data_IF_129745293358
#
_entry.id   IF_129745293358
#
_cell.length_a   1.000
_cell.length_b   1.000
_cell.length_c   1.000
_cell.angle_alpha   90.00
_cell.angle_beta   90.00
_cell.angle_gamma   90.00
#
_symmetry.space_group_name_H-M   'P 1'
#
loop_
_entity.id
_entity.type
_entity.pdbx_description
1 polymer ?
#
# COMPACT_ATOMS: atom_id res chain seq x y z
N UNK A 1 -10.95 8.07 22.15
CA UNK A 1 -11.25 9.22 21.38
C UNK A 1 -12.68 8.58 20.76
N UNK A 2 -13.55 10.15 20.29
CA UNK A 2 -14.56 10.01 19.80
C UNK A 2 -14.29 10.90 18.62
N UNK A 3 -15.30 10.54 17.65
CA UNK A 3 -15.26 11.18 16.24
C UNK A 3 -16.47 12.37 16.09
N UNK A 4 -16.26 13.16 15.67
CA UNK A 4 -17.12 14.36 14.99
C UNK A 4 -18.54 13.85 15.18
N UNK A 5 -19.60 12.81 15.53
CA UNK A 5 -20.62 12.15 15.74
C UNK A 5 -20.96 11.91 17.02
N UNK A 6 -19.47 11.70 18.16
CA UNK A 6 -19.59 11.16 19.30
C UNK A 6 -19.48 9.60 19.20
N UNK A 7 -19.23 9.13 18.52
CA UNK A 7 -18.79 7.49 18.60
C UNK A 7 -17.63 6.74 18.70
N UNK A 8 -17.18 6.02 19.61
CA UNK A 8 -15.91 5.86 19.85
C UNK A 8 -14.63 5.68 18.31
N UNK A 9 -13.84 5.93 18.48
CA UNK A 9 -12.97 6.19 17.17
C UNK A 9 -12.44 4.55 17.59
N UNK A 10 -12.55 3.81 16.23
CA UNK A 10 -12.24 2.42 16.50
C UNK A 10 -9.93 2.56 16.84
N UNK A 11 -10.03 1.30 17.29
CA UNK A 11 -8.26 1.42 17.75
C UNK A 11 -7.19 1.07 16.84
N UNK A 12 -6.60 1.90 16.89
CA UNK A 12 -5.65 2.28 15.91
C UNK A 12 -5.01 0.95 15.26
N UNK A 13 -5.16 0.58 14.16
CA UNK A 13 -4.85 -0.86 13.76
C UNK A 13 -3.61 -0.78 13.81
N UNK A 14 -2.51 -0.47 14.17
CA UNK A 14 -0.55 -0.24 14.47
C UNK A 14 -0.81 -0.53 15.84
N UNK A 15 -1.62 -0.19 16.94
CA UNK A 15 -1.95 -0.71 18.12
C UNK A 15 -2.32 -2.21 18.21
N UNK A 16 -2.40 -3.10 17.19
CA UNK A 16 -3.23 -4.40 17.25
C UNK A 16 -2.43 -5.48 17.87
N UNK A 17 -1.22 -5.53 17.56
CA UNK A 17 -0.25 -6.41 17.82
C UNK A 17 1.34 -5.85 17.32
N UNK A 18 2.17 -6.56 18.15
CA UNK A 18 3.85 -6.27 17.85
C UNK A 18 4.09 -5.92 16.67
N UNK A 19 3.36 -6.95 15.93
CA UNK A 19 4.24 -7.12 13.77
C UNK A 19 3.28 -5.72 13.59
N UNK A 20 2.31 -5.39 13.65
CA UNK A 20 1.11 -4.12 13.13
C UNK A 20 2.05 -2.85 13.80
N UNK A 21 2.37 -2.97 15.12
CA UNK A 21 3.35 -1.94 15.73
C UNK A 21 4.57 -1.18 14.48
N UNK A 22 5.15 -2.49 14.61
CA UNK A 22 6.26 -2.19 13.46
C UNK A 22 5.90 -2.12 11.99
N UNK A 23 4.47 -1.70 11.30
CA UNK A 23 4.38 -1.62 10.33
C UNK A 23 4.30 0.27 10.51
N UNK A 24 4.42 1.11 11.53
CA UNK A 24 3.91 2.20 11.62
C UNK A 24 3.20 2.67 11.05
N UNK A 25 2.88 4.13 10.92
CA UNK A 25 1.98 5.08 10.37
C UNK A 25 2.40 4.90 8.67
N UNK A 26 2.04 4.94 8.29
CA UNK A 26 2.75 4.26 6.95
C UNK A 26 2.03 4.75 5.43
N UNK A 27 2.77 6.28 5.63
CA UNK A 27 3.29 7.47 4.82
C UNK A 27 3.53 7.06 3.39
N UNK A 28 3.92 5.45 3.30
CA UNK A 28 3.96 5.16 1.81
C UNK A 28 2.86 4.76 0.93
N UNK A 29 1.32 5.01 1.89
CA UNK A 29 0.60 5.48 0.93
C UNK A 29 0.32 6.17 -0.21
N UNK A 30 0.46 7.34 0.06
CA UNK A 30 0.70 8.44 -0.38
C UNK A 30 1.47 8.45 -2.15
N UNK A 31 2.82 8.10 -1.33
CA UNK A 31 3.90 8.11 -2.67
C UNK A 31 3.30 6.90 -3.55
N UNK A 32 3.18 5.90 -3.16
CA UNK A 32 2.34 4.72 -3.82
C UNK A 32 1.31 5.18 -4.78
N UNK A 33 -0.06 5.82 -4.18
CA UNK A 33 -1.38 6.66 -5.19
C UNK A 33 -1.55 7.24 -6.18
N UNK A 34 0.15 8.77 -6.33
CA UNK A 34 0.47 9.37 -6.38
C UNK A 34 1.66 9.32 -7.73
N UNK A 35 1.81 8.05 -7.64
CA UNK A 35 2.44 7.69 -9.19
C UNK A 35 1.76 7.05 -10.29
N UNK A 36 1.62 7.78 -11.40
CA UNK A 36 0.72 7.40 -12.84
C UNK A 36 0.83 6.09 -13.09
N UNK A 37 2.07 5.73 -12.89
CA UNK A 37 2.48 4.27 -13.43
C UNK A 37 2.07 3.30 -12.58
N UNK A 38 2.21 3.53 -11.30
CA UNK A 38 1.60 2.62 -10.42
C UNK A 38 -0.21 1.79 -10.70
N UNK A 39 -0.88 3.48 -10.79
CA UNK A 39 -2.18 4.13 -10.90
C UNK A 39 -2.59 3.28 -12.07
N UNK A 40 -2.28 3.25 -12.81
CA UNK A 40 -2.17 2.71 -14.01
C UNK A 40 -2.48 1.21 -14.27
N UNK A 41 -1.41 0.55 -13.51
CA UNK A 41 -1.46 -1.22 -13.16
C UNK A 41 -1.94 -1.31 -12.10
N UNK A 42 -2.53 -0.68 -10.96
CA UNK A 42 -3.49 -1.12 -10.23
C UNK A 42 -5.04 -1.08 -10.93
N UNK A 43 -4.90 -0.13 -11.61
CA UNK A 43 -6.21 -0.01 -12.78
C UNK A 43 -6.33 -1.44 -13.39
N UNK A 44 -5.13 -1.88 -14.14
CA UNK A 44 -5.49 -2.86 -14.79
C UNK A 44 -5.94 -4.06 -13.94
N UNK A 45 -4.92 -4.28 -12.89
CA UNK A 45 -5.13 -5.38 -11.87
C UNK A 45 -6.89 -5.48 -11.54
N UNK A 46 -7.76 -4.43 -11.22
CA UNK A 46 -9.01 -4.55 -11.35
C UNK A 46 -9.40 -4.45 -12.17
N UNK A 47 -9.66 -4.00 -13.70
CA UNK A 47 -10.17 -4.40 -14.89
C UNK A 47 -9.93 -5.85 -15.25
N UNK A 48 -8.99 -6.56 -14.51
CA UNK A 48 -8.96 -8.22 -14.70
C UNK A 48 -9.41 -8.87 -13.98
N UNK A 49 -9.53 -8.19 -12.77
CA UNK A 49 -10.35 -8.90 -11.57
C UNK A 49 -11.54 -7.97 -11.24
N UNK A 50 -12.60 -7.87 -12.14
CA UNK A 50 -13.94 -7.41 -12.23
C UNK A 50 -14.59 -6.98 -11.25
N UNK A 51 -15.02 -8.43 -10.26
CA UNK A 51 -16.00 -9.10 -9.49
C UNK A 51 -15.87 -8.91 -8.24
N UNK A 52 -14.34 -8.87 -7.49
CA UNK A 52 -13.53 -9.19 -6.18
C UNK A 52 -12.39 -8.16 -6.12
N UNK A 53 -12.84 -7.48 -5.11
CA UNK A 53 -11.51 -6.91 -4.20
C UNK A 53 -11.26 -7.94 -3.23
N UNK A 54 -10.72 -8.88 -3.97
CA UNK A 54 -10.60 -10.22 -2.57
C UNK A 54 -8.92 -9.96 -2.33
N UNK A 55 -8.95 -10.51 -1.43
CA UNK A 55 -7.93 -11.08 -0.96
C UNK A 55 -6.08 -10.96 -2.10
N UNK A 56 -6.44 -11.81 -3.04
CA UNK A 56 -5.68 -11.78 -4.45
C UNK A 56 -5.60 -10.66 -4.74
N UNK A 57 -6.55 -9.72 -4.81
CA UNK A 57 -6.19 -8.24 -5.33
C UNK A 57 -5.73 -7.54 -4.74
N UNK A 58 -5.74 -7.65 -3.50
CA UNK A 58 -4.85 -6.88 -2.10
C UNK A 58 -3.32 -7.42 -2.19
N UNK A 59 -3.17 -8.39 -2.34
CA UNK A 59 -1.54 -9.31 -2.66
C UNK A 59 -1.42 -9.34 -3.71
N UNK A 60 -2.05 -9.08 -4.68
CA UNK A 60 -1.35 -8.59 -6.35
C UNK A 60 -0.37 -6.75 -5.99
N UNK A 61 -1.56 -5.76 -5.56
CA UNK A 61 -1.49 -4.52 -5.00
C UNK A 61 0.36 -4.53 -4.35
N UNK A 62 0.09 -4.86 -3.48
CA UNK A 62 1.39 -5.14 -2.50
C UNK A 62 2.57 -5.74 -3.18
N UNK A 63 2.13 -6.79 -3.85
CA UNK A 63 3.89 -7.09 -5.01
C UNK A 63 4.25 -6.07 -5.91
N UNK A 64 2.82 -5.30 -6.19
CA UNK A 64 3.65 -4.65 -7.19
C UNK A 64 4.72 -3.32 -6.33
N UNK A 65 4.14 -3.00 -5.32
CA UNK A 65 4.86 -1.59 -4.55
C UNK A 65 6.37 -2.09 -4.49
N UNK A 66 6.05 -3.71 -4.19
CA UNK A 66 7.08 -4.29 -3.68
C UNK A 66 8.24 -4.34 -4.97
N UNK A 67 7.96 -4.63 -6.30
CA UNK A 67 8.39 -4.72 -7.38
C UNK A 67 9.27 -3.35 -7.90
N UNK A 68 8.61 -2.34 -7.81
CA UNK A 68 8.34 -0.74 -8.05
C UNK A 68 9.72 -0.55 -7.16
N UNK A 69 9.60 -0.44 -5.77
CA UNK A 69 11.11 -0.56 -4.56
C UNK A 69 12.15 -1.43 -5.62
N UNK A 70 11.96 -2.56 -5.61
CA UNK A 70 13.19 -3.25 -6.15
C UNK A 70 14.06 -2.72 -7.67
N UNK A 71 13.02 -2.69 -8.47
CA UNK A 71 13.50 -1.77 -9.37
C UNK A 71 13.72 -0.08 -9.56
N UNK A 72 13.60 0.61 -8.12
CA UNK A 72 14.24 1.78 -8.11
C UNK A 72 15.52 1.33 -7.27
N UNK A 73 15.83 0.53 -6.33
CA UNK A 73 16.69 0.07 -5.82
C UNK A 73 18.20 -0.67 -6.79
N UNK A 74 17.37 -1.09 -7.53
CA UNK A 74 18.81 -1.49 -8.79
C UNK A 74 19.08 -0.06 -9.42
N UNK A 75 18.50 0.43 -10.45
CA UNK A 75 18.20 1.65 -10.75
C UNK A 75 19.41 2.45 -10.22
N UNK A 76 18.86 3.08 -8.68
CA UNK A 76 19.97 3.86 -7.48
C UNK A 76 21.53 3.16 -8.01
N UNK A 77 21.57 1.35 -7.71
CA UNK A 77 22.78 0.98 -7.43
C UNK A 77 23.87 1.34 -9.46
N UNK A 78 23.09 0.86 -10.39
CA UNK A 78 23.43 1.50 -11.82
C UNK A 78 23.78 2.82 -11.78
N UNK A 79 23.21 3.80 -10.82
CA UNK A 79 23.95 5.29 -11.08
C UNK A 79 25.25 5.88 -10.06
N UNK A 80 25.86 4.60 -9.30
CA UNK A 80 26.67 4.84 -8.43
C UNK A 80 27.68 3.89 -8.71
N UNK A 81 28.00 2.98 -9.71
CA UNK A 81 29.02 2.48 -10.50
C UNK A 81 29.66 2.53 -11.43
#
# INVERSE_FOLDING_TARGET
MKDVYGKEMPPNPYRKNETMRLLGHQYAVSIFWYNDEVRQEIKQISEARPYSFSLAAASDIFMLGYIHVKRAERARRKKTA
#
